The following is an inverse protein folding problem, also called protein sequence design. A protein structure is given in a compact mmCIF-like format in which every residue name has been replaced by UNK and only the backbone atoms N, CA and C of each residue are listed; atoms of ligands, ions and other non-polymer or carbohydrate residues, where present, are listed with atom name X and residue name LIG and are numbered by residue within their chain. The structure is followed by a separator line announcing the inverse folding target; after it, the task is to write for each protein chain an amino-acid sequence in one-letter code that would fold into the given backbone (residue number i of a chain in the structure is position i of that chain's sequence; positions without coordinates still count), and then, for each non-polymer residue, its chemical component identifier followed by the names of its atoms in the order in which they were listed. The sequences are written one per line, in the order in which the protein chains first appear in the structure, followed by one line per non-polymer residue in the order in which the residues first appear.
data_IF_041156395493
#
_entry.id   IF_041156395493
#
_cell.length_a   1.000
_cell.length_b   1.000
_cell.length_c   1.000
_cell.angle_alpha   90.00
_cell.angle_beta   90.00
_cell.angle_gamma   90.00
#
_symmetry.space_group_name_H-M   'P 1'
#
loop_
_entity.id
_entity.type
_entity.pdbx_description
1 polymer ?
#
# COMPACT_ATOMS: atom_id res chain seq x y z
N UNK A 1 41.50 31.42 -35.15
CA UNK A 1 40.06 31.49 -35.64
C UNK A 1 40.07 30.12 -34.35
N UNK A 2 39.31 30.14 -32.97
CA UNK A 2 39.45 28.63 -32.24
C UNK A 2 38.28 28.18 -32.31
N UNK A 3 38.61 26.72 -32.54
CA UNK A 3 36.86 25.58 -32.96
C UNK A 3 36.57 25.25 -31.24
N UNK A 4 35.93 26.05 -31.16
CA UNK A 4 34.87 25.36 -29.96
C UNK A 4 33.81 24.34 -30.27
N UNK A 5 34.54 23.02 -29.77
CA UNK A 5 34.28 21.94 -29.43
C UNK A 5 32.85 22.35 -28.69
N UNK A 6 31.27 22.05 -29.69
CA UNK A 6 30.22 22.07 -28.89
C UNK A 6 29.78 20.52 -28.35
N UNK A 7 29.86 21.06 -26.64
CA UNK A 7 30.09 19.27 -25.87
C UNK A 7 28.77 19.28 -25.92
N UNK A 8 28.55 17.89 -26.15
CA UNK A 8 26.90 17.19 -26.41
C UNK A 8 26.61 16.98 -24.90
N UNK A 9 25.68 18.30 -24.36
CA UNK A 9 24.98 18.21 -22.96
C UNK A 9 23.90 16.63 -22.94
N UNK A 10 23.86 15.56 -22.47
CA UNK A 10 23.65 14.56 -22.40
C UNK A 10 21.88 14.90 -22.17
N UNK A 11 21.14 14.90 -23.30
CA UNK A 11 20.03 15.05 -22.74
C UNK A 11 19.38 14.17 -21.81
N UNK A 12 18.80 14.18 -20.56
CA UNK A 12 18.59 13.44 -19.82
C UNK A 12 16.72 13.07 -20.28
N UNK A 13 16.74 11.22 -20.91
CA UNK A 13 15.93 11.10 -21.59
C UNK A 13 15.13 11.19 -20.34
N UNK A 14 13.89 11.64 -20.28
CA UNK A 14 12.96 11.56 -19.27
C UNK A 14 12.31 10.38 -19.25
N UNK A 15 12.33 9.29 -18.39
CA UNK A 15 12.09 8.10 -18.13
C UNK A 15 10.97 8.06 -18.32
N UNK A 16 10.02 7.32 -19.33
CA UNK A 16 8.76 7.26 -19.12
C UNK A 16 7.88 6.99 -17.99
N UNK A 17 8.33 6.21 -17.22
CA UNK A 17 7.51 5.95 -16.27
C UNK A 17 7.71 7.50 -15.02
N UNK A 18 8.10 8.18 -15.69
CA UNK A 18 7.80 9.70 -14.67
C UNK A 18 6.62 10.14 -14.76
N UNK A 19 6.25 10.07 -15.92
CA UNK A 19 4.73 10.33 -16.21
C UNK A 19 3.83 10.11 -15.59
N UNK A 20 3.83 8.91 -15.68
CA UNK A 20 3.07 7.67 -14.36
C UNK A 20 3.04 7.60 -12.93
N UNK A 21 4.40 8.16 -12.51
CA UNK A 21 4.84 8.70 -11.62
C UNK A 21 3.94 9.89 -11.00
N UNK A 22 4.25 10.85 -11.46
CA UNK A 22 3.31 12.44 -11.58
C UNK A 22 1.92 12.58 -11.67
N UNK A 23 1.17 11.51 -12.22
CA UNK A 23 0.06 11.21 -12.40
C UNK A 23 -0.20 11.08 -11.08
N UNK A 24 0.63 9.90 -10.88
CA UNK A 24 -0.05 8.72 -9.00
C UNK A 24 0.19 9.51 -8.42
N UNK A 25 1.25 10.43 -8.52
CA UNK A 25 1.50 11.71 -7.04
C UNK A 25 0.27 12.52 -7.23
N UNK A 26 -0.09 12.89 -8.30
CA UNK A 26 -1.93 13.61 -8.25
C UNK A 26 -3.15 12.98 -7.70
N UNK A 27 -3.21 11.80 -8.47
CA UNK A 27 -4.16 11.09 -7.56
C UNK A 27 -4.05 10.66 -6.24
N UNK A 28 -2.71 10.49 -5.57
CA UNK A 28 -2.75 10.30 -4.53
C UNK A 28 -2.01 11.25 -3.48
N UNK A 29 -2.23 12.40 -3.72
CA UNK A 29 -2.24 14.06 -3.06
C UNK A 29 -0.45 13.68 -2.54
N UNK A 30 0.64 13.57 -3.60
CA UNK A 30 1.59 13.06 -2.78
C UNK A 30 2.82 14.02 -2.93
N UNK A 31 3.56 14.65 -1.97
CA UNK A 31 4.48 16.13 -2.09
C UNK A 31 5.76 15.73 -1.32
N UNK A 32 6.33 15.88 -2.16
CA UNK A 32 8.08 15.72 -1.65
C UNK A 32 8.67 16.72 -0.95
N UNK A 33 9.34 16.85 0.10
CA UNK A 33 9.76 18.11 0.17
C UNK A 33 11.24 18.56 -0.61
N UNK A 34 12.28 17.11 -1.33
CA UNK A 34 13.04 17.98 -2.13
C UNK A 34 13.39 16.69 -3.43
N UNK A 35 13.87 17.79 -4.35
CA UNK A 35 13.97 17.04 -5.76
C UNK A 35 14.50 15.22 -5.12
N UNK A 36 15.39 15.29 -4.29
CA UNK A 36 16.41 14.06 -3.87
C UNK A 36 15.24 13.29 -3.65
N UNK A 37 14.20 13.85 -2.46
CA UNK A 37 13.36 12.70 -1.85
C UNK A 37 12.63 12.21 -3.14
N UNK A 38 12.18 13.27 -3.87
CA UNK A 38 11.01 12.55 -5.03
C UNK A 38 11.84 11.80 -6.01
N UNK A 39 13.30 12.07 -6.10
CA UNK A 39 13.60 10.65 -6.77
C UNK A 39 13.94 9.96 -6.13
N UNK A 40 14.66 9.49 -4.86
CA UNK A 40 14.46 7.95 -4.58
C UNK A 40 13.22 7.55 -4.08
N UNK A 41 11.64 8.48 -4.27
CA UNK A 41 10.29 7.73 -4.07
C UNK A 41 10.04 7.23 -5.47
N UNK A 42 10.52 8.03 -6.31
CA UNK A 42 10.46 7.76 -7.64
C UNK A 42 11.34 6.28 -7.83
N UNK A 43 12.32 6.01 -7.46
CA UNK A 43 12.97 4.40 -7.91
C UNK A 43 12.43 3.31 -7.07
N UNK A 44 11.50 4.15 -6.15
CA UNK A 44 11.00 2.74 -5.11
C UNK A 44 9.56 2.63 -5.80
N UNK A 45 8.91 3.58 -6.74
CA UNK A 45 7.70 3.32 -7.46
C UNK A 45 8.24 2.95 -8.80
N UNK A 46 9.18 3.02 -9.42
CA UNK A 46 9.48 2.11 -10.64
C UNK A 46 9.86 0.77 -10.03
N UNK A 47 10.30 0.19 -9.08
CA UNK A 47 10.58 -1.14 -8.41
C UNK A 47 9.00 -1.55 -8.45
N UNK A 48 8.40 -0.81 -7.60
CA UNK A 48 7.14 -1.46 -7.61
C UNK A 48 5.93 -2.11 -8.84
N UNK A 49 6.20 -0.74 -9.88
CA UNK A 49 5.87 -0.96 -10.94
C UNK A 49 5.96 -2.04 -11.75
N UNK A 50 7.33 -2.25 -11.99
CA UNK A 50 7.39 -3.68 -12.63
C UNK A 50 7.43 -4.99 -11.66
N UNK A 51 7.39 -4.70 -10.04
CA UNK A 51 7.00 -5.58 -9.69
C UNK A 51 5.28 -6.07 -9.91
N UNK A 52 4.35 -5.33 -9.93
CA UNK A 52 3.02 -5.21 -10.44
C UNK A 52 2.92 -5.92 -11.99
N UNK A 53 3.69 -5.47 -12.80
CA UNK A 53 3.78 -6.57 -13.94
C UNK A 53 3.64 -7.43 -14.22
N UNK A 54 4.91 -7.36 -13.48
CA UNK A 54 5.52 -9.17 -13.37
C UNK A 54 4.46 -9.64 -13.13
N UNK A 55 4.22 -9.51 -11.61
CA UNK A 55 2.89 -10.20 -10.94
C UNK A 55 1.42 -10.78 -11.53
N UNK A 56 0.99 -9.54 -11.87
CA UNK A 56 -0.18 -9.63 -12.85
C UNK A 56 0.18 -10.25 -14.55
N UNK A 57 1.23 -10.76 -14.90
CA UNK A 57 1.55 -11.42 -16.23
C UNK A 57 1.77 -13.01 -15.75
N UNK A 58 1.68 -13.24 -14.28
CA UNK A 58 1.85 -14.79 -13.91
C UNK A 58 0.26 -15.00 -14.11
N UNK A 59 0.13 -16.08 -14.42
CA UNK A 59 -0.97 -17.34 -15.09
C UNK A 59 -1.00 -18.09 -13.88
N UNK A 60 -2.08 -18.32 -13.39
CA UNK A 60 -3.13 -19.56 -11.60
C UNK A 60 -2.86 -18.35 -10.38
N UNK A 61 -2.61 -17.40 -10.65
CA UNK A 61 -3.16 -16.47 -9.44
C UNK A 61 -4.59 -15.97 -9.41
N UNK A 62 -4.90 -15.81 -7.90
CA UNK A 62 -6.48 -15.50 -7.62
C UNK A 62 -6.69 -14.50 -7.75
N UNK A 63 -5.63 -13.30 -7.62
CA UNK A 63 -5.72 -11.57 -7.61
C UNK A 63 -4.76 -11.22 -7.98
N UNK A 64 -4.95 -9.53 -8.48
CA UNK A 64 -4.03 -9.03 -8.95
C UNK A 64 -3.48 -8.07 -7.86
N UNK A 65 -2.36 -7.11 -7.91
CA UNK A 65 -1.96 -6.20 -7.65
C UNK A 65 -1.81 -5.01 -8.35
N UNK A 66 -2.15 -3.58 -7.56
CA UNK A 66 -2.05 -2.70 -8.50
C UNK A 66 -1.33 -1.09 -7.68
N UNK A 67 -1.08 -0.38 -8.44
CA UNK A 67 -0.52 0.80 -7.46
C UNK A 67 -1.38 1.34 -6.80
N UNK A 68 -1.52 1.92 -5.87
CA UNK A 68 -2.15 2.20 -4.78
C UNK A 68 -1.39 3.62 -3.95
N UNK A 69 -1.98 3.89 -2.38
CA UNK A 69 -1.30 4.76 -1.67
C UNK A 69 0.19 4.13 -0.86
N UNK A 70 0.45 3.09 -1.21
CA UNK A 70 2.03 2.43 -0.81
C UNK A 70 2.90 2.49 -1.74
N UNK A 71 2.48 2.87 -3.10
CA UNK A 71 3.34 2.60 -4.48
C UNK A 71 4.83 3.54 -4.34
N UNK A 72 4.90 4.34 -3.31
CA UNK A 72 6.22 4.72 -3.06
C UNK A 72 6.50 4.71 -1.74
N UNK A 73 6.69 3.16 -1.28
CA UNK A 73 7.11 2.67 -0.04
C UNK A 73 7.89 1.47 -0.35
N UNK A 74 9.31 1.03 0.23
CA UNK A 74 9.55 -0.49 0.32
C UNK A 74 8.97 -1.09 1.11
N UNK A 75 9.30 -2.08 0.79
CA UNK A 75 8.42 -3.20 1.92
C UNK A 75 8.31 -3.01 3.21
N UNK A 76 9.73 -2.51 4.07
CA UNK A 76 10.38 -2.32 5.06
C UNK A 76 9.86 -0.96 5.38
N UNK A 77 9.78 -0.43 4.38
CA UNK A 77 9.18 1.26 5.21
C UNK A 77 7.94 0.64 5.77
N UNK A 78 6.93 -0.10 4.69
CA UNK A 78 5.56 -0.22 4.80
C UNK A 78 5.28 -0.86 6.16
N UNK A 79 5.63 -1.82 6.40
CA UNK A 79 5.88 -3.00 7.91
C UNK A 79 6.27 -1.83 9.15
N UNK A 80 7.08 -1.25 8.73
CA UNK A 80 7.46 0.26 10.35
C UNK A 80 6.72 0.85 10.20
N UNK A 81 6.01 1.47 9.53
CA UNK A 81 4.54 2.07 9.69
C UNK A 81 3.67 1.95 9.53
N UNK A 82 3.01 0.91 8.88
CA UNK A 82 1.52 0.76 8.67
C UNK A 82 1.20 -0.74 9.55
N UNK A 83 2.24 -1.26 9.93
CA UNK A 83 2.39 -3.04 10.36
C UNK A 83 2.80 -3.17 11.80
N UNK A 84 2.51 -2.11 12.86
CA UNK A 84 3.17 -2.22 13.98
C UNK A 84 2.44 -2.57 14.98
N UNK A 85 2.13 -4.26 15.05
CA UNK A 85 1.20 -5.08 16.21
C UNK A 85 1.68 -4.66 16.94
N UNK A 86 1.58 -4.53 18.29
CA UNK A 86 2.11 -5.07 19.71
C UNK A 86 0.71 -6.06 20.04
N UNK A 87 1.33 -7.39 20.08
CA UNK A 87 0.90 -7.94 21.57
C UNK A 87 0.68 -7.51 22.82
N UNK A 88 -0.35 -7.99 23.18
CA UNK A 88 0.39 -7.64 24.71
C UNK A 88 0.46 -9.40 25.62
N UNK A 89 1.68 -9.13 26.52
CA UNK A 89 2.71 -9.97 27.15
C UNK A 89 1.29 -11.26 27.66
N UNK A 90 0.53 -10.54 27.99
CA UNK A 90 -0.66 -11.52 28.84
C UNK A 90 -1.43 -11.85 28.25
N UNK A 91 -2.17 -13.06 27.63
CA UNK A 91 -3.91 -12.54 27.08
C UNK A 91 -4.56 -12.97 28.52
N UNK A 92 -5.95 -12.37 28.49
CA UNK A 92 -6.45 -13.04 29.47
C UNK A 92 -7.39 -13.88 28.81
N UNK A 93 -7.36 -14.90 29.69
CA UNK A 93 -8.43 -16.40 29.38
C UNK A 93 -9.74 -15.35 29.00
N UNK A 94 -10.34 -15.60 28.23
CA UNK A 94 -11.70 -15.26 27.23
C UNK A 94 -12.37 -16.15 28.08
N UNK A 95 -13.66 -15.54 28.51
CA UNK A 95 -14.87 -16.01 29.25
C UNK A 95 -15.41 -17.04 28.13
N UNK A 96 -16.35 -18.15 29.03
CA UNK A 96 -16.43 -19.02 27.67
C UNK A 96 -17.44 -18.77 26.63
N UNK A 97 -16.97 -19.65 25.50
CA UNK A 97 -18.02 -19.11 24.51
C UNK A 97 -19.32 -20.21 23.96
N UNK A 98 -19.92 -19.74 24.47
CA UNK A 98 -21.60 -20.46 24.08
C UNK A 98 -21.45 -21.10 23.05
N UNK A 99 -22.02 -22.32 22.66
CA UNK A 99 -22.09 -22.87 21.48
C UNK A 99 -23.11 -22.71 21.55
N UNK A 100 -24.05 -21.93 20.43
CA UNK A 100 -25.64 -22.35 19.76
C UNK A 100 -25.23 -23.55 19.28
N UNK A 101 -26.74 -24.31 19.45
CA UNK A 101 -26.97 -25.67 18.64
C UNK A 101 -27.30 -25.48 17.45
N UNK A 102 -26.14 -25.25 16.28
CA UNK A 102 -26.60 -25.12 15.10
C UNK A 102 -27.06 -25.71 14.01
N UNK A 103 -28.23 -26.02 13.55
CA UNK A 103 -29.02 -26.94 12.94
C UNK A 103 -28.88 -26.94 11.46
N UNK A 104 -29.11 -25.20 11.10
CA UNK A 104 -28.42 -24.67 9.88
C UNK A 104 -27.83 -23.41 10.12
N UNK A 105 -26.78 -23.20 9.24
CA UNK A 105 -25.65 -22.08 8.93
C UNK A 105 -25.13 -22.17 7.49
N UNK A 106 -25.62 -21.15 6.85
CA UNK A 106 -25.77 -20.40 5.82
C UNK A 106 -23.94 -20.40 5.05
N UNK A 107 -24.35 -20.79 3.86
CA UNK A 107 -22.92 -21.30 3.35
C UNK A 107 -21.97 -19.82 2.55
N UNK A 108 -22.29 -18.91 3.05
CA UNK A 108 -21.72 -17.62 3.19
C UNK A 108 -22.80 -16.37 3.82
N UNK A 109 -22.25 -15.31 4.54
CA UNK A 109 -22.69 -14.35 5.14
C UNK A 109 -21.77 -12.93 4.88
N UNK A 110 -22.51 -12.16 4.27
CA UNK A 110 -21.58 -10.79 4.21
C UNK A 110 -22.43 -10.16 5.88
N UNK A 111 -21.98 -9.47 6.19
CA UNK A 111 -21.99 -8.81 7.35
C UNK A 111 -22.77 -6.97 6.89
N UNK A 112 -21.76 -6.94 5.74
CA UNK A 112 -22.18 -5.15 5.10
C UNK A 112 -23.39 -4.91 4.42
N UNK A 113 -23.93 -6.35 4.01
CA UNK A 113 -25.63 -6.49 3.58
C UNK A 113 -26.29 -6.16 4.37
N UNK A 114 -25.75 -6.79 5.98
CA UNK A 114 -26.67 -6.93 6.89
C UNK A 114 -26.72 -5.46 8.17
N UNK A 115 -25.21 -4.25 7.35
CA UNK A 115 -26.04 -3.22 8.26
C UNK A 115 -24.95 -2.93 9.46
N UNK A 116 -24.46 -4.10 9.40
CA UNK A 116 -23.25 -4.79 10.77
C UNK A 116 -21.56 -4.11 10.72
N UNK A 117 -21.28 -3.68 9.58
CA UNK A 117 -20.28 -2.91 9.40
C UNK A 117 -20.16 -1.51 8.86
N UNK A 118 -19.40 -0.46 9.87
CA UNK A 118 -19.24 0.85 9.42
C UNK A 118 -18.61 1.02 8.39
N UNK A 119 -18.09 2.54 7.67
CA UNK A 119 -17.44 2.72 6.88
C UNK A 119 -15.43 2.40 6.79
N UNK A 120 -15.23 2.08 5.66
CA UNK A 120 -13.36 2.03 5.92
C UNK A 120 -12.71 3.27 6.76
N UNK A 121 -11.76 2.75 7.83
CA UNK A 121 -11.72 4.35 8.20
C UNK A 121 -9.80 4.14 7.78
N UNK A 122 -8.97 5.05 7.52
CA UNK A 122 -7.70 5.28 7.65
C UNK A 122 -6.74 5.24 9.33
N UNK A 123 -5.95 4.40 9.17
CA UNK A 123 -5.30 4.29 9.90
C UNK A 123 -4.06 5.19 10.13
N UNK A 124 -3.91 6.07 9.15
CA UNK A 124 -2.76 7.22 9.00
C UNK A 124 -1.35 6.49 9.41
N UNK A 125 -0.36 7.45 9.69
CA UNK A 125 1.46 6.55 10.06
C UNK A 125 1.09 5.87 11.52
N UNK A 126 -0.10 5.98 12.35
CA UNK A 126 -0.42 5.49 13.88
C UNK A 126 -0.78 4.02 13.69
N UNK A 127 0.53 3.27 13.72
CA UNK A 127 0.34 1.85 14.05
C UNK A 127 -0.21 1.34 15.04
N UNK A 128 -1.21 2.18 15.47
CA UNK A 128 -1.63 1.58 17.12
C UNK A 128 -3.05 1.12 16.57
N UNK A 129 -3.41 -0.19 16.15
CA UNK A 129 -4.49 -0.95 16.04
C UNK A 129 -5.14 -1.19 18.07
N UNK A 130 -6.15 -0.46 18.15
CA UNK A 130 -6.97 -1.11 18.88
C UNK A 130 -8.20 -1.04 18.23
N UNK A 131 -8.67 -2.10 18.37
CA UNK A 131 -10.26 -2.70 17.93
C UNK A 131 -10.85 -2.67 19.52
N UNK A 132 -11.66 -1.37 19.07
CA UNK A 132 -12.69 -1.42 20.34
C UNK A 132 -13.67 -1.71 20.15
N UNK A 133 -14.27 -3.24 20.27
CA UNK A 133 -15.83 -3.29 20.06
C UNK A 133 -16.42 -2.79 21.19
N UNK A 134 -17.61 -2.36 20.11
CA UNK A 134 -18.32 -1.05 20.63
C UNK A 134 -19.62 -2.57 21.20
N UNK A 135 -19.28 -2.46 22.75
CA UNK A 135 -20.58 -3.31 23.32
C UNK A 135 -22.12 -2.85 23.38
#
# INVERSE_FOLDING_TARGET
MCYVASIPTAVATHDPLMSAFEKWMGDFDRAYKSDTEKQLCFEVFKTNFHFIESRNKQTGLTYTVGLNQFADLTNSEFLAKYATLTLPKRRKASTSHQYANLSSVPTSIDWHSLGAVTPVKDQGQCGKYKFESST
#
